data_IF_147275366751
#
_entry.id   IF_147275366751
#
_cell.length_a   1.000
_cell.length_b   1.000
_cell.length_c   1.000
_cell.angle_alpha   90.00
_cell.angle_beta   90.00
_cell.angle_gamma   90.00
#
_symmetry.space_group_name_H-M   'P 1'
#
loop_
_entity.id
_entity.type
_entity.pdbx_description
1 polymer ?
#
# COMPACT_ATOMS: atom_id res chain seq x y z
N UNK A 1 12.92 13.69 5.38
CA UNK A 1 11.93 12.50 4.53
C UNK A 1 11.73 11.54 4.08
N UNK A 2 13.62 11.38 3.28
CA UNK A 2 13.88 9.82 2.94
C UNK A 2 14.42 8.90 4.10
N UNK A 3 14.38 9.34 5.42
CA UNK A 3 15.13 8.92 6.08
C UNK A 3 13.86 8.34 6.69
N UNK A 4 12.65 8.91 7.25
CA UNK A 4 11.38 8.57 8.25
C UNK A 4 10.93 7.31 7.20
N UNK A 5 10.38 7.44 6.37
CA UNK A 5 9.56 6.44 5.48
C UNK A 5 10.44 5.47 4.99
N UNK A 6 11.94 5.44 5.10
CA UNK A 6 12.89 4.27 4.94
C UNK A 6 13.02 3.73 5.62
N UNK A 7 14.14 4.21 6.83
CA UNK A 7 14.22 3.08 7.77
C UNK A 7 13.50 2.75 8.81
N UNK A 8 12.74 3.77 9.16
CA UNK A 8 11.58 3.86 9.91
C UNK A 8 10.53 2.77 9.94
N UNK A 9 10.10 2.78 8.70
CA UNK A 9 8.91 1.67 8.00
C UNK A 9 9.81 0.68 7.75
N UNK A 10 10.64 -0.06 7.16
CA UNK A 10 11.89 -0.79 7.16
C UNK A 10 11.40 -1.47 8.64
N UNK A 11 11.79 -1.05 9.40
CA UNK A 11 12.64 -1.43 11.00
C UNK A 11 10.74 -1.69 11.51
N UNK A 12 9.81 -1.04 11.44
CA UNK A 12 8.23 -1.22 11.98
C UNK A 12 7.78 -2.74 11.36
N UNK A 13 8.20 -2.64 10.05
CA UNK A 13 7.39 -3.67 9.30
C UNK A 13 8.38 -5.04 9.59
N UNK A 14 10.14 -4.86 10.09
CA UNK A 14 9.97 -6.03 9.84
C UNK A 14 11.05 -6.25 8.92
N UNK A 15 10.95 -5.37 7.74
CA UNK A 15 11.83 -5.14 6.65
C UNK A 15 10.49 -5.84 5.63
N UNK A 16 9.22 -5.74 5.62
CA UNK A 16 8.17 -5.66 4.72
C UNK A 16 7.87 -4.58 3.75
N UNK A 17 8.73 -3.27 4.64
CA UNK A 17 8.63 -2.48 3.57
C UNK A 17 9.99 -1.99 3.20
N UNK A 18 10.40 -2.64 2.14
CA UNK A 18 12.24 -1.68 1.75
C UNK A 18 12.06 -1.23 0.27
N UNK A 19 12.05 -0.24 0.13
CA UNK A 19 12.47 0.71 -0.74
C UNK A 19 13.23 0.28 -1.87
N UNK A 20 14.50 -0.38 -1.28
CA UNK A 20 15.64 -0.99 -2.32
C UNK A 20 15.10 -2.20 -3.04
N UNK A 21 13.85 -2.79 -3.03
CA UNK A 21 13.52 -3.82 -3.27
C UNK A 21 13.06 -3.60 -5.07
N UNK A 22 13.71 -2.75 -5.68
CA UNK A 22 13.81 -2.70 -6.84
C UNK A 22 13.66 -3.49 -8.02
N UNK A 23 15.07 -4.01 -7.53
CA UNK A 23 15.87 -5.02 -8.24
C UNK A 23 14.66 -6.23 -8.76
N UNK A 24 13.87 -6.78 -7.42
CA UNK A 24 13.12 -7.54 -7.55
C UNK A 24 11.74 -7.20 -8.37
N UNK A 25 11.34 -6.40 -8.00
CA UNK A 25 10.25 -5.81 -8.10
C UNK A 25 9.99 -5.14 -9.59
N UNK A 26 11.17 -4.83 -10.44
CA UNK A 26 11.66 -4.65 -11.61
C UNK A 26 11.43 -6.30 -12.52
N UNK A 27 11.71 -7.49 -12.01
CA UNK A 27 11.70 -8.58 -12.63
C UNK A 27 9.94 -8.61 -12.91
N UNK A 28 9.47 -8.50 -11.49
CA UNK A 28 7.76 -8.75 -11.61
C UNK A 28 6.88 -7.91 -12.55
N UNK A 29 7.17 -6.59 -12.40
CA UNK A 29 6.81 -5.63 -13.30
C UNK A 29 7.05 -5.76 -15.01
N UNK A 30 7.72 -6.39 -15.23
CA UNK A 30 8.60 -6.61 -16.52
C UNK A 30 7.36 -8.17 -17.19
N UNK A 31 7.45 -9.00 -16.15
CA UNK A 31 6.58 -9.90 -16.68
C UNK A 31 5.06 -9.85 -16.64
N UNK A 32 5.05 -8.96 -15.67
CA UNK A 32 3.43 -8.43 -15.76
C UNK A 32 3.02 -7.55 -17.15
N UNK A 33 3.96 -6.77 -17.31
CA UNK A 33 3.97 -5.78 -18.42
C UNK A 33 4.06 -6.80 -20.08
N UNK A 34 5.14 -8.04 -19.95
CA UNK A 34 4.69 -8.58 -21.41
C UNK A 34 3.33 -9.80 -21.03
N UNK A 35 2.61 -10.06 -20.31
CA UNK A 35 1.74 -10.94 -19.87
C UNK A 35 0.97 -9.46 -20.22
N UNK A 36 0.82 -8.23 -20.06
CA UNK A 36 -0.73 -7.40 -20.63
C UNK A 36 -0.22 -6.85 -22.16
N UNK A 37 0.37 -7.76 -22.68
CA UNK A 37 1.06 -7.50 -24.30
C UNK A 37 0.65 -8.92 -24.86
N UNK A 38 0.40 -9.94 -24.05
CA UNK A 38 0.57 -11.42 -24.75
C UNK A 38 -1.30 -11.06 -25.18
N UNK A 39 -1.54 -12.01 -26.64
CA UNK A 39 -2.39 -12.38 -27.06
C UNK A 39 -3.48 -13.05 -26.18
N UNK A 40 -2.75 -14.12 -25.30
CA UNK A 40 -4.09 -15.08 -24.47
C UNK A 40 -2.98 -15.14 -23.40
N UNK A 41 -3.56 -15.52 -21.85
CA UNK A 41 -2.81 -15.99 -20.70
C UNK A 41 -2.38 -16.96 -21.05
N UNK A 42 -2.30 -18.18 -21.93
CA UNK A 42 -1.53 -19.35 -21.71
C UNK A 42 0.05 -18.84 -22.26
N UNK A 43 0.60 -17.80 -22.28
CA UNK A 43 1.54 -17.51 -23.11
C UNK A 43 2.21 -17.14 -21.57
N UNK A 44 1.63 -16.39 -20.67
CA UNK A 44 1.79 -15.60 -19.66
C UNK A 44 2.95 -16.93 -18.88
N UNK A 45 4.08 -16.32 -18.42
CA UNK A 45 5.44 -17.06 -17.13
C UNK A 45 5.75 -16.34 -16.13
N UNK A 46 5.60 -16.96 -15.25
CA UNK A 46 6.82 -16.75 -13.69
C UNK A 46 7.97 -16.66 -13.82
N UNK A 47 8.39 -15.58 -13.09
CA UNK A 47 9.86 -15.63 -13.04
C UNK A 47 10.12 -16.81 -12.08
N UNK A 48 11.49 -16.91 -12.88
CA UNK A 48 12.08 -18.40 -12.08
C UNK A 48 12.71 -17.78 -10.68
N UNK A 49 12.86 -18.54 -9.56
CA UNK A 49 13.46 -18.34 -8.24
C UNK A 49 14.67 -18.23 -8.49
N UNK A 50 16.27 -18.90 -9.44
CA UNK A 50 17.43 -18.33 -9.32
C UNK A 50 16.99 -17.21 -9.68
N UNK A 51 16.59 -16.49 -10.66
CA UNK A 51 16.19 -14.56 -10.71
C UNK A 51 16.01 -14.02 -9.97
N UNK A 52 15.21 -14.61 -8.91
CA UNK A 52 14.51 -13.71 -8.17
C UNK A 52 15.40 -13.69 -7.02
N UNK A 53 16.29 -14.58 -6.49
CA UNK A 53 17.52 -15.00 -5.68
C UNK A 53 18.35 -14.08 -6.12
N UNK A 54 18.96 -14.07 -7.18
CA UNK A 54 19.75 -13.17 -7.94
C UNK A 54 19.49 -11.69 -7.49
N UNK A 55 18.52 -11.25 -8.03
CA UNK A 55 18.01 -9.58 -7.73
C UNK A 55 18.01 -9.59 -6.43
N UNK A 56 17.41 -10.50 -5.55
CA UNK A 56 17.05 -9.81 -4.01
C UNK A 56 18.81 -9.87 -3.47
N UNK A 57 19.80 -10.33 -3.91
CA UNK A 57 21.46 -9.91 -3.53
C UNK A 57 21.69 -8.20 -3.62
N UNK A 58 21.10 -8.16 -3.69
CA UNK A 58 20.93 -6.14 -4.44
C UNK A 58 19.90 -5.36 -3.65
N UNK A 59 19.19 -6.07 -2.50
CA UNK A 59 17.72 -5.60 -1.94
C UNK A 59 18.73 -5.22 -0.32
N UNK A 60 19.85 -5.13 -0.27
CA UNK A 60 20.02 -4.83 0.96
C UNK A 60 19.73 -2.78 1.31
N UNK A 61 18.83 -2.79 2.36
CA UNK A 61 18.33 -1.34 2.20
C UNK A 61 19.42 -0.36 2.86
N UNK A 62 20.61 -0.99 3.74
CA UNK A 62 21.94 -0.59 4.21
C UNK A 62 22.89 0.78 3.08
N UNK A 63 22.73 -0.51 2.29
CA UNK A 63 23.46 0.11 0.55
C UNK A 63 22.75 1.30 0.20
N UNK A 64 21.67 2.14 0.69
CA UNK A 64 20.80 3.18 0.33
C UNK A 64 21.52 4.71 1.29
N UNK A 65 22.52 4.97 0.95
CA UNK A 65 22.78 6.32 1.83
C UNK A 65 22.10 7.62 1.46
N UNK A 66 21.61 8.06 2.24
CA UNK A 66 21.20 9.01 2.18
C UNK A 66 21.94 10.63 2.93
N UNK A 67 22.54 11.41 2.61
CA UNK A 67 22.73 12.48 2.65
C UNK A 67 21.63 14.05 2.65
N UNK A 68 21.12 13.89 4.27
CA UNK A 68 20.01 15.17 4.21
C UNK A 68 20.51 16.16 4.21
N UNK A 69 21.67 16.74 3.84
CA UNK A 69 22.01 18.06 3.97
C UNK A 69 22.91 18.40 2.71
N UNK A 70 23.14 17.75 2.08
CA UNK A 70 23.70 17.70 0.88
C UNK A 70 22.70 17.58 -0.41
N UNK A 71 21.04 17.00 0.32
CA UNK A 71 20.10 16.78 -0.38
C UNK A 71 20.95 15.02 -1.17
N UNK A 72 21.12 14.29 -1.27
CA UNK A 72 21.85 13.36 -2.27
C UNK A 72 21.59 11.86 -1.77
N UNK A 73 21.12 11.55 -3.00
CA UNK A 73 21.10 9.78 -2.11
C UNK A 73 22.35 8.63 -2.88
N UNK A 74 23.21 8.36 -2.65
CA UNK A 74 23.96 7.60 -3.15
C UNK A 74 23.32 5.85 -2.76
N UNK A 75 23.78 5.14 -4.24
CA UNK A 75 23.92 3.76 -4.05
C UNK A 75 24.53 2.88 -3.90
N UNK A 76 25.06 2.38 -2.90
CA UNK A 76 26.60 1.45 -2.37
C UNK A 76 26.77 0.71 -3.11
N UNK A 77 25.94 0.05 -3.90
CA UNK A 77 25.35 -1.44 -4.65
C UNK A 77 24.68 -0.74 -6.34
N UNK A 78 25.97 -1.13 -7.14
CA UNK A 78 25.65 -0.45 -8.26
C UNK A 78 24.47 -1.46 -9.21
N UNK A 79 24.24 -2.45 -8.66
CA UNK A 79 22.78 -3.36 -9.31
C UNK A 79 21.34 -2.75 -8.76
N UNK A 80 21.42 -2.30 -7.82
CA UNK A 80 20.25 -1.82 -6.55
C UNK A 80 19.45 -0.57 -7.55
N UNK A 81 18.14 -1.28 -7.38
CA UNK A 81 17.17 -0.23 -7.90
C UNK A 81 16.45 0.02 -6.63
N UNK A 82 16.11 1.27 -6.71
CA UNK A 82 14.99 2.08 -5.41
C UNK A 82 13.67 1.98 -6.19
N UNK A 83 12.57 1.14 -5.28
CA UNK A 83 10.89 1.05 -5.71
C UNK A 83 10.48 2.00 -4.99
N UNK A 84 10.14 2.97 -5.07
CA UNK A 84 9.18 3.90 -4.10
C UNK A 84 7.21 3.66 -3.85
N UNK A 85 6.94 3.15 -4.81
CA UNK A 85 5.86 2.70 -5.03
C UNK A 85 4.91 2.30 -4.16
N UNK A 86 5.65 1.64 -2.80
CA UNK A 86 4.74 1.59 -1.45
C UNK A 86 4.17 2.87 -0.75
N UNK A 87 4.98 3.95 -0.94
CA UNK A 87 5.00 5.50 -0.32
C UNK A 87 4.57 6.18 -1.17
N UNK A 88 4.66 6.35 -2.46
CA UNK A 88 5.13 7.69 -3.39
C UNK A 88 3.73 8.15 -3.48
N UNK A 89 2.68 7.63 -4.00
CA UNK A 89 1.47 7.92 -3.93
C UNK A 89 0.69 8.82 -2.57
N UNK A 90 0.88 8.05 -1.46
CA UNK A 90 0.60 8.55 -0.02
C UNK A 90 1.29 9.77 0.33
N UNK A 91 2.53 9.71 0.26
CA UNK A 91 3.28 11.07 0.00
C UNK A 91 3.01 12.06 -0.66
N UNK A 92 2.55 12.00 -1.85
CA UNK A 92 2.51 12.88 -2.97
C UNK A 92 1.35 13.73 -2.29
N UNK A 93 -0.27 12.76 -1.89
CA UNK A 93 -1.39 13.18 -1.52
C UNK A 93 -1.30 14.03 -0.14
N UNK A 94 -0.14 13.82 0.43
CA UNK A 94 -0.16 14.12 2.05
C UNK A 94 0.56 15.72 1.72
N UNK A 95 1.77 15.76 0.90
CA UNK A 95 1.94 17.28 0.44
C UNK A 95 1.43 18.21 -0.12
N UNK A 96 0.66 17.77 -0.82
CA UNK A 96 -0.69 18.27 -1.69
C UNK A 96 -1.31 19.08 -0.70
N UNK A 97 -2.16 18.17 0.60
CA UNK A 97 -2.82 18.54 1.46
C UNK A 97 -1.86 19.45 1.96
N UNK A 98 -1.22 18.77 2.67
CA UNK A 98 -0.58 20.00 3.37
C UNK A 98 -0.50 21.28 2.79
N UNK A 99 0.27 21.63 1.41
CA UNK A 99 0.35 22.73 1.05
C UNK A 99 -0.86 23.59 0.70
N UNK A 100 -2.23 23.00 0.57
CA UNK A 100 -3.46 23.52 0.61
C UNK A 100 -3.87 23.79 1.44
N UNK A 101 -3.80 23.31 2.45
CA UNK A 101 -4.40 23.41 3.65
C UNK A 101 -3.21 24.98 4.24
N UNK A 102 -1.56 24.64 4.51
CA UNK A 102 -1.05 25.94 4.49
C UNK A 102 -1.67 27.36 3.28
N UNK A 103 -2.15 27.22 2.53
CA UNK A 103 -2.60 28.10 1.51
C UNK A 103 -4.21 28.65 2.53
N UNK A 104 -4.70 28.02 3.32
CA UNK A 104 -6.32 28.51 3.59
C UNK A 104 -7.24 27.44 3.19
N UNK A 105 -7.08 26.57 2.81
CA UNK A 105 -8.13 25.29 2.37
C UNK A 105 -8.08 24.75 3.74
N UNK A 106 -9.65 25.02 3.77
CA UNK A 106 -9.97 24.32 5.07
C UNK A 106 -11.05 22.82 5.01
N UNK A 107 -11.49 22.66 3.58
CA UNK A 107 -12.40 21.63 3.20
C UNK A 107 -12.00 20.97 2.00
N UNK A 108 -11.83 19.48 1.77
CA UNK A 108 -11.59 18.74 0.69
C UNK A 108 -11.57 17.65 0.67
N UNK A 109 -11.81 16.55 -0.16
CA UNK A 109 -11.64 15.42 -0.04
C UNK A 109 -10.78 15.20 -1.10
N UNK A 110 -9.76 14.61 -1.27
CA UNK A 110 -8.67 14.12 -2.24
C UNK A 110 -8.63 12.76 -2.69
N UNK A 111 -9.06 12.27 -3.42
CA UNK A 111 -8.57 10.76 -4.03
C UNK A 111 -7.83 10.42 -5.07
N UNK A 112 -7.26 10.10 -5.17
CA UNK A 112 -5.69 9.53 -6.15
C UNK A 112 -5.14 7.82 -5.68
N UNK A 113 -5.91 7.40 -6.87
CA UNK A 113 -5.40 6.04 -7.21
C UNK A 113 -5.57 5.47 -6.07
N UNK A 114 -6.66 5.08 -5.16
CA UNK A 114 -7.58 4.66 -3.84
C UNK A 114 -6.88 5.47 -3.02
N UNK A 115 -5.73 6.29 -2.74
CA UNK A 115 -5.57 7.01 -1.61
C UNK A 115 -6.61 8.17 -1.14
N UNK A 116 -6.99 8.02 -0.36
CA UNK A 116 -8.17 9.05 0.32
C UNK A 116 -7.52 10.10 1.42
N UNK A 117 -7.83 11.35 0.93
CA UNK A 117 -6.94 12.48 2.36
C UNK A 117 -7.80 13.31 2.79
N UNK A 118 -9.36 13.41 3.65
CA UNK A 118 -9.59 14.38 3.98
C UNK A 118 -8.96 15.63 4.45
N UNK A 119 -9.54 17.00 4.27
CA UNK A 119 -9.27 18.29 4.94
C UNK A 119 -10.31 18.61 5.34
N UNK A 120 -10.29 18.38 6.96
CA UNK A 120 -11.43 19.20 7.53
C UNK A 120 -12.51 18.73 7.72
N UNK A 121 -13.63 19.14 7.87
CA UNK A 121 -14.79 18.95 7.57
C UNK A 121 -15.85 19.40 6.11
N UNK A 122 -17.10 18.62 5.40
CA UNK A 122 -17.70 19.03 4.75
C UNK A 122 -18.34 20.83 5.10
N UNK A 123 -18.42 21.47 4.33
CA UNK A 123 -19.36 23.35 4.07
C UNK A 123 -20.52 22.66 5.13
N UNK A 124 -21.20 21.91 5.28
CA UNK A 124 -22.31 21.81 5.77
C UNK A 124 -21.92 21.33 7.26
N UNK A 125 -21.21 21.15 7.87
CA UNK A 125 -20.11 20.99 9.37
C UNK A 125 -20.16 19.32 9.41
N UNK A 126 -20.72 18.46 8.38
CA UNK A 126 -20.65 17.04 7.85
C UNK A 126 -19.45 16.37 8.32
N UNK A 127 -18.83 15.43 8.47
CA UNK A 127 -17.71 14.30 8.38
C UNK A 127 -17.55 13.86 7.06
N UNK A 128 -16.67 13.99 5.70
CA UNK A 128 -16.06 13.40 5.02
C UNK A 128 -16.51 12.10 5.34
N UNK A 129 -16.87 11.14 4.14
CA UNK A 129 -16.68 9.58 4.18
C UNK A 129 -16.12 9.19 3.40
N UNK A 130 -15.33 7.76 3.29
CA UNK A 130 -14.69 7.19 2.53
C UNK A 130 -15.10 5.79 2.32
N UNK A 131 -15.92 5.22 1.42
CA UNK A 131 -15.59 3.61 1.20
C UNK A 131 -14.43 2.78 1.11
N UNK A 132 -14.89 1.44 1.88
CA UNK A 132 -13.53 0.42 0.89
C UNK A 132 -14.16 -0.86 0.06
N UNK A 133 -13.53 -0.85 -1.01
CA UNK A 133 -13.94 -1.73 -2.10
C UNK A 133 -14.29 -3.14 -1.46
N UNK A 134 -15.07 -3.70 -2.06
CA UNK A 134 -14.93 -4.98 -1.56
C UNK A 134 -14.20 -6.04 -2.43
N UNK A 135 -13.05 -6.90 -1.88
CA UNK A 135 -12.20 -7.43 -2.89
C UNK A 135 -12.70 -8.68 -3.60
N UNK A 136 -13.79 -9.09 -3.11
CA UNK A 136 -14.26 -10.59 -3.74
C UNK A 136 -15.54 -9.82 -4.63
N UNK A 137 -15.54 -8.86 -4.73
CA UNK A 137 -16.82 -8.30 -6.04
C UNK A 137 -16.37 -9.02 -7.55
N UNK A 138 -17.40 -9.27 -7.66
CA UNK A 138 -16.95 -9.30 -9.76
C UNK A 138 -17.31 -8.45 -10.25
N UNK A 139 -18.26 -7.29 -9.63
CA UNK A 139 -18.35 -6.32 -10.34
C UNK A 139 -17.55 -5.34 -11.06
N UNK A 140 -17.25 -5.06 -12.66
CA UNK A 140 -16.31 -3.55 -13.00
C UNK A 140 -17.20 -2.28 -12.51
N UNK A 141 -18.28 -2.08 -11.96
CA UNK A 141 -19.18 -1.37 -11.86
C UNK A 141 -19.89 -0.96 -10.56
N UNK A 142 -18.88 0.66 -9.94
CA UNK A 142 -19.47 0.68 -8.85
C UNK A 142 -20.53 0.89 -8.59
N UNK A 143 -21.00 -0.56 -7.66
CA UNK A 143 -22.16 -0.58 -6.98
C UNK A 143 -22.55 -0.57 -5.50
N UNK A 144 -23.72 -0.84 -4.97
CA UNK A 144 -23.61 -0.96 -3.78
C UNK A 144 -23.09 -2.42 -3.02
N UNK A 145 -22.60 -3.66 -3.61
CA UNK A 145 -22.19 -4.79 -3.74
C UNK A 145 -20.76 -4.34 -3.93
N UNK A 146 -20.09 -3.45 -4.71
CA UNK A 146 -18.83 -3.67 -5.05
C UNK A 146 -17.82 -3.09 -3.83
N UNK A 147 -18.79 -2.05 -2.80
CA UNK A 147 -18.50 -1.69 -1.64
C UNK A 147 -18.29 -2.26 -0.61
N UNK A 148 -17.30 -2.67 0.47
CA UNK A 148 -18.00 -3.19 1.83
C UNK A 148 -18.69 -2.50 2.76
N UNK A 149 -19.73 -3.07 3.43
CA UNK A 149 -21.06 -2.43 4.27
C UNK A 149 -20.02 -1.60 5.46
N UNK A 150 -20.39 -0.76 5.67
CA UNK A 150 -19.74 0.50 6.60
C UNK A 150 -19.05 1.55 5.93
N UNK A 151 -19.65 2.84 5.74
CA UNK A 151 -18.56 3.97 5.08
C UNK A 151 -18.09 4.33 6.20
N UNK A 152 -16.60 4.70 5.92
CA UNK A 152 -15.94 5.72 7.37
C UNK A 152 -16.42 7.14 7.38
N UNK A 153 -16.19 7.47 8.63
CA UNK A 153 -16.10 8.89 8.99
C UNK A 153 -14.31 9.46 8.71
N UNK A 154 -14.86 10.11 8.39
CA UNK A 154 -12.92 11.28 8.08
C UNK A 154 -13.08 12.40 7.75
N UNK A 155 -12.29 13.16 9.03
CA UNK A 155 -11.75 14.50 9.08
C UNK A 155 -10.44 14.84 9.53
N UNK A 156 -9.66 15.26 8.12
CA UNK A 156 -8.50 15.49 8.69
C UNK A 156 -7.25 14.31 8.68
N UNK A 157 -8.14 13.39 8.14
CA UNK A 157 -7.76 11.39 7.78
C UNK A 157 -7.04 11.41 6.86
N UNK A 158 -6.94 10.17 6.51
CA UNK A 158 -6.34 9.36 5.18
C UNK A 158 -6.58 8.05 4.91
N UNK A 159 -7.38 7.45 4.26
CA UNK A 159 -7.64 6.18 4.03
C UNK A 159 -7.44 5.34 3.11
N UNK A 160 -6.48 4.40 3.03
CA UNK A 160 -5.70 4.03 1.96
C UNK A 160 -5.95 2.32 2.14
N UNK A 161 -5.98 2.10 0.49
CA UNK A 161 -6.29 0.46 0.59
C UNK A 161 -4.91 -0.22 -0.28
N UNK A 162 -4.55 -0.58 -0.13
CA UNK A 162 -3.96 -2.05 -0.98
C UNK A 162 -4.31 -3.65 -0.93
N UNK A 163 -4.59 -3.75 -2.37
CA UNK A 163 -5.21 -5.07 -2.82
C UNK A 163 -4.84 -6.01 -4.06
N UNK A 164 -4.91 -7.46 -3.84
CA UNK A 164 -4.38 -8.24 -5.09
C UNK A 164 -5.39 -8.21 -6.49
N UNK A 165 -6.38 -7.47 -6.45
CA UNK A 165 -7.47 -7.33 -7.62
C UNK A 165 -6.97 -6.25 -8.47
N UNK A 166 -6.48 -4.69 -8.27
CA UNK A 166 -5.50 -3.80 -8.85
C UNK A 166 -5.15 -4.06 -9.89
N UNK A 167 -3.60 -4.56 -9.76
CA UNK A 167 -2.75 -5.02 -10.39
C UNK A 167 -1.90 -6.10 -10.53
N UNK A 168 -2.69 -6.90 -11.53
CA UNK A 168 -2.19 -8.65 -11.44
C UNK A 168 -2.15 -8.92 -13.01
N UNK A 169 -1.88 -10.37 -12.92
CA UNK A 169 -2.11 -10.61 -14.47
C UNK A 169 -2.00 -12.42 -14.04
N UNK A 170 -2.68 -13.44 -14.64
CA UNK A 170 -2.74 -14.43 -14.83
C UNK A 170 -2.22 -15.85 -15.21
N UNK A 171 -1.50 -16.46 -14.51
CA UNK A 171 -0.71 -17.82 -14.84
C UNK A 171 -1.69 -18.91 -14.79
N UNK A 172 -1.72 -20.30 -15.61
CA UNK A 172 -2.52 -20.91 -14.76
C UNK A 172 -3.77 -20.95 -14.53
N UNK A 173 -4.79 -19.87 -14.63
CA UNK A 173 -5.68 -19.96 -13.79
C UNK A 173 -5.42 -18.71 -12.47
N UNK A 174 -4.29 -18.70 -12.11
CA UNK A 174 -3.85 -17.96 -10.62
C UNK A 174 -3.52 -17.10 -10.98
N UNK A 175 -4.18 -15.68 -10.51
CA UNK A 175 -3.57 -14.69 -10.08
C UNK A 175 -2.12 -14.35 -9.67
N UNK A 176 -1.65 -13.28 -10.20
CA UNK A 176 0.20 -13.15 -8.91
C UNK A 176 0.25 -11.47 -9.30
N UNK A 177 -0.05 -10.70 -8.24
CA UNK A 177 -0.37 -9.47 -7.61
C UNK A 177 1.41 -8.84 -7.77
N UNK A 178 1.24 -7.42 -7.74
CA UNK A 178 2.56 -6.43 -7.10
C UNK A 178 3.03 -6.35 -6.14
N UNK A 179 1.70 -7.01 -4.98
CA UNK A 179 2.38 -6.79 -3.76
C UNK A 179 3.71 -8.23 -3.51
N UNK A 180 4.63 -7.47 -3.16
CA UNK A 180 5.77 -8.72 -3.08
C UNK A 180 6.08 -8.65 -2.14
N UNK A 181 6.10 -10.05 -0.75
CA UNK A 181 6.41 -10.64 -0.16
C UNK A 181 8.03 -10.43 0.13
N UNK A 182 8.79 -10.22 0.90
CA UNK A 182 10.10 -9.56 0.48
C UNK A 182 11.04 -11.28 1.37
N UNK A 183 10.13 -11.88 2.24
CA UNK A 183 10.45 -13.06 2.69
C UNK A 183 10.94 -14.74 1.38
N UNK A 184 9.47 -14.18 0.82
CA UNK A 184 9.18 -15.20 -0.01
C UNK A 184 9.75 -14.87 -1.35
N UNK A 185 9.99 -13.30 -1.95
CA UNK A 185 10.10 -13.04 -3.29
C UNK A 185 8.87 -13.22 -4.36
N UNK A 186 7.86 -13.80 -3.59
CA UNK A 186 6.68 -13.64 -4.54
C UNK A 186 5.02 -12.96 -4.27
N UNK A 187 4.21 -12.87 -5.15
CA UNK A 187 2.65 -12.02 -4.24
C UNK A 187 2.83 -12.78 -3.09
N UNK A 188 2.34 -11.90 -2.27
CA UNK A 188 2.10 -12.47 -0.72
C UNK A 188 0.42 -13.10 -0.92
N UNK A 189 -0.32 -14.05 0.40
CA UNK A 189 -0.86 -14.67 -0.05
C UNK A 189 -2.02 -14.64 1.45
N UNK A 190 -1.46 -13.33 1.94
CA UNK A 190 -2.26 -13.29 3.43
C UNK A 190 -3.62 -12.86 3.69
N UNK A 191 -3.88 -11.79 2.48
CA UNK A 191 -5.21 -11.33 2.11
C UNK A 191 -5.42 -10.86 0.99
N UNK A 192 -6.56 -10.63 0.59
CA UNK A 192 -7.01 -9.69 -0.70
C UNK A 192 -7.11 -8.34 -0.46
N UNK A 193 -6.95 -7.40 0.61
CA UNK A 193 -7.47 -6.31 0.61
C UNK A 193 -6.65 -5.86 2.15
N UNK A 194 -6.34 -5.00 2.04
CA UNK A 194 -5.52 -4.15 3.82
C UNK A 194 -5.74 -2.71 3.50
N UNK A 195 -6.70 -2.30 4.35
CA UNK A 195 -6.83 -0.90 4.71
C UNK A 195 -6.32 -0.23 5.90
N UNK A 196 -5.63 1.18 5.74
CA UNK A 196 -5.62 2.03 6.59
C UNK A 196 -6.14 3.43 6.76
N UNK A 197 -6.12 3.60 8.23
CA UNK A 197 -6.93 4.43 8.53
C UNK A 197 -5.97 5.72 9.64
N UNK A 198 -5.56 6.52 9.15
CA UNK A 198 -4.66 7.70 10.11
C UNK A 198 -4.46 8.69 9.94
N UNK A 199 -4.05 9.75 10.38
CA UNK A 199 -3.60 11.00 9.85
C UNK A 199 -2.41 11.35 8.75
N UNK A 200 -1.86 10.78 8.35
CA UNK A 200 -0.62 11.09 7.19
C UNK A 200 -1.15 9.48 6.37
N UNK A 201 -1.60 10.37 5.28
CA UNK A 201 -1.67 9.59 3.97
C UNK A 201 -0.17 8.80 3.22
N UNK A 202 0.88 9.07 3.83
CA UNK A 202 1.95 8.47 3.48
C UNK A 202 2.34 7.41 4.51
N UNK A 203 2.09 7.82 5.68
CA UNK A 203 2.71 6.63 6.66
C UNK A 203 1.24 5.45 6.33
N UNK A 204 -0.03 5.97 5.96
CA UNK A 204 -1.11 5.00 5.48
C UNK A 204 -0.56 3.89 4.62
N UNK A 205 0.00 4.93 3.14
CA UNK A 205 0.36 4.13 1.88
C UNK A 205 1.18 3.05 2.60
N UNK A 206 2.26 3.05 3.30
CA UNK A 206 3.50 2.32 3.27
C UNK A 206 2.75 1.35 4.41
N UNK A 207 2.22 1.47 5.10
CA UNK A 207 1.54 0.45 5.92
C UNK A 207 0.45 -0.53 5.38
N UNK A 208 -0.31 0.12 4.56
CA UNK A 208 -0.90 -1.29 3.94
C UNK A 208 -0.14 -2.09 3.30
N UNK A 209 0.84 -1.44 2.53
CA UNK A 209 1.96 -2.65 2.14
C UNK A 209 2.38 -3.84 2.62
N UNK A 210 3.07 -2.97 3.96
CA UNK A 210 3.71 -3.61 5.17
C UNK A 210 2.81 -5.17 5.69
N UNK A 211 1.34 -4.15 6.19
CA UNK A 211 0.61 -5.08 6.72
C UNK A 211 0.09 -6.28 5.65
N UNK A 212 0.10 -6.31 4.33
CA UNK A 212 -0.15 -6.85 3.47
C UNK A 212 0.60 -8.38 3.21
N UNK A 213 2.03 -7.64 3.46
CA UNK A 213 3.04 -8.80 2.77
C UNK A 213 3.13 -9.50 4.76
N UNK A 214 2.43 -9.78 5.74
CA UNK A 214 2.68 -10.41 7.16
C UNK A 214 1.59 -11.26 7.68
N UNK A 215 1.90 -12.12 8.30
CA UNK A 215 0.56 -12.27 9.33
C UNK A 215 0.21 -11.83 9.87
N UNK A 216 -1.20 -12.06 9.93
CA UNK A 216 -2.57 -10.73 10.87
C UNK A 216 -2.01 -10.38 12.28
N UNK A 217 -1.46 -11.57 12.74
CA UNK A 217 -1.23 -11.30 14.56
C UNK A 217 0.17 -10.30 14.10
N UNK A 218 0.84 -10.62 13.67
CA UNK A 218 2.11 -9.49 13.32
C UNK A 218 1.60 -8.10 13.31
N UNK A 219 1.32 -7.97 12.16
CA UNK A 219 0.20 -6.85 11.56
C UNK A 219 -0.29 -5.90 12.73
N UNK A 220 -1.34 -6.85 13.11
CA UNK A 220 -2.32 -6.63 14.28
C UNK A 220 -1.44 -5.80 15.55
N UNK A 221 -0.35 -6.17 16.13
CA UNK A 221 0.80 -5.77 17.18
C UNK A 221 1.39 -4.62 16.47
N UNK A 222 1.36 -4.62 15.43
CA UNK A 222 1.98 -3.20 14.85
C UNK A 222 1.16 -2.02 14.59
N UNK A 223 -0.40 -2.14 14.50
CA UNK A 223 -1.55 -1.34 14.34
C UNK A 223 -1.69 -0.94 15.94
N UNK A 224 -1.96 -1.57 16.50
CA UNK A 224 -2.26 -1.45 18.53
C UNK A 224 -1.12 -0.77 18.97
N UNK A 225 0.05 -0.56 18.47
CA UNK A 225 1.20 0.17 18.95
C UNK A 225 1.42 1.06 18.50
N UNK A 226 0.35 1.57 17.52
CA UNK A 226 0.66 2.90 16.91
C UNK A 226 -0.65 3.87 17.90
N UNK A 227 -0.39 5.13 18.03
CA UNK A 227 -1.71 5.95 18.42
C UNK A 227 -2.17 6.67 17.18
N UNK A 228 -3.54 6.77 16.71
CA UNK A 228 -4.53 6.95 15.83
C UNK A 228 -4.38 6.35 14.68
N UNK A 229 -3.75 5.37 14.51
CA UNK A 229 -3.97 4.05 13.59
C UNK A 229 -4.38 3.07 13.69
N UNK A 230 -5.16 2.98 12.63
CA UNK A 230 -6.60 1.70 12.60
C UNK A 230 -6.58 1.18 11.30
N UNK A 231 -6.41 -0.16 11.50
CA UNK A 231 -6.47 -1.26 9.91
C UNK A 231 -7.77 -2.38 9.70
N UNK A 232 -8.22 -2.72 8.69
CA UNK A 232 -9.17 -3.63 8.28
C UNK A 232 -8.22 -4.52 7.24
N UNK A 233 -8.12 -5.85 7.56
CA UNK A 233 -8.11 -7.30 6.28
C UNK A 233 -9.01 -7.70 6.20
N UNK A 234 -9.21 -7.84 4.60
CA UNK A 234 -9.59 -8.72 3.79
C UNK A 234 -9.58 -9.83 3.54
N UNK A 235 -9.75 -11.13 4.35
CA UNK A 235 -9.05 -12.75 4.13
C UNK A 235 -9.53 -13.64 2.75
N UNK A 236 -8.74 -14.22 2.22
CA UNK A 236 -8.70 -14.88 1.13
C UNK A 236 -10.44 -16.04 1.47
N UNK A 237 -10.69 -16.29 2.91
CA UNK A 237 -11.76 -17.05 3.37
C UNK A 237 -12.48 -15.91 3.52
N UNK A 238 -12.81 -15.22 3.23
CA UNK A 238 -13.75 -13.85 2.87
C UNK A 238 -14.03 -12.98 3.88
N UNK A 239 -13.49 -13.05 5.05
CA UNK A 239 -13.52 -12.42 6.32
C UNK A 239 -13.07 -10.99 6.80
N UNK A 240 -13.84 -9.92 7.23
CA UNK A 240 -13.37 -8.73 7.54
C UNK A 240 -12.70 -8.40 9.28
N UNK A 241 -11.62 -8.79 9.25
CA UNK A 241 -11.10 -8.29 10.47
C UNK A 241 -10.68 -6.59 10.51
N UNK A 242 -10.55 -6.19 12.16
CA UNK A 242 -10.48 -5.10 12.18
C UNK A 242 -9.36 -4.39 13.11
N UNK A 243 -8.69 -3.61 13.42
CA UNK A 243 -8.34 -3.42 14.74
C UNK A 243 -9.02 -2.89 15.90
N UNK A 244 -8.71 -2.50 17.06
CA UNK A 244 -9.59 -2.66 18.29
C UNK A 244 -10.44 -1.03 18.04
N UNK A 245 -10.02 -0.09 17.29
CA UNK A 245 -10.93 1.30 17.46
C UNK A 245 -11.65 1.31 15.95
N UNK A 246 -11.43 0.44 15.10
CA UNK A 246 -11.49 1.08 13.84
C UNK A 246 -13.37 1.22 13.71
N UNK A 247 -14.15 0.66 14.81
CA UNK A 247 -15.93 0.52 14.92
C UNK A 247 -16.48 2.11 15.28
N UNK A 248 -15.01 2.90 15.93
CA UNK A 248 -15.46 4.22 16.39
C UNK A 248 -15.71 5.14 14.88
N UNK A 249 -15.11 4.78 13.97
CA UNK A 249 -15.22 5.50 12.62
C UNK A 249 -16.34 5.26 11.71
N UNK A 250 -16.56 3.98 12.10
CA UNK A 250 -18.06 3.84 11.13
C UNK A 250 -19.24 4.54 11.48
N UNK A 251 -19.46 5.12 9.70
CA UNK A 251 -20.64 6.42 10.09
C UNK A 251 -21.88 5.19 10.28
N UNK A 252 -22.57 6.11 11.22
CA UNK A 252 -23.89 5.46 12.19
C UNK A 252 -25.18 6.19 11.73
#
# INVERSE_FOLDING_TARGET
>A
LGDVYKRQMYELTGGKINIAMGSVLNIWHNYREAAEAAETDADNKLPTMEELEAAAQHCDINNVIIDADAKTVYLADPEMLLDVGSVGKGYAVEMVCQAAEARGLTSALVSVGGNLRAIGVKPDGSQWTGGVENPWSSSDVYTSDSMLDGAINMSDMALVTSGDYQRYYVVDGKRYHHLIDPDTLFPAAYFNGVTVLCSDSGLADCLTTGLFCQPLEDGMKIVESLDGVEAMWCTPDQQVITSSGWDSHLKK
#
